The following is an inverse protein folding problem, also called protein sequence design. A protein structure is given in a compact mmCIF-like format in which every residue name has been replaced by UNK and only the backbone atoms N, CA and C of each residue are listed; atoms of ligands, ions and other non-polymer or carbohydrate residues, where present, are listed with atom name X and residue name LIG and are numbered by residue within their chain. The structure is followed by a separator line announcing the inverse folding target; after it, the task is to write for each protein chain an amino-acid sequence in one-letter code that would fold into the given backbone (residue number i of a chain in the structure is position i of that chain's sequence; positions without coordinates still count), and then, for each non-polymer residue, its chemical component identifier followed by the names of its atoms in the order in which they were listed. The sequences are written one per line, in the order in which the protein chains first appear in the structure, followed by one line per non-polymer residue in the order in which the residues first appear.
data_IF_511678391953
#
_entry.id   IF_511678391953
#
_cell.length_a   1.000
_cell.length_b   1.000
_cell.length_c   1.000
_cell.angle_alpha   90.00
_cell.angle_beta   90.00
_cell.angle_gamma   90.00
#
_symmetry.space_group_name_H-M   'P 1'
#
loop_
_entity.id
_entity.type
_entity.pdbx_description
1 polymer ?
#
# COMPACT_ATOMS: atom_id res chain seq x y z
N UNK A 1 3.69 -26.71 -15.54
CA UNK A 1 3.32 -26.34 -16.54
C UNK A 1 3.41 -24.67 -16.06
N UNK A 2 3.43 -23.55 -16.50
CA UNK A 2 3.21 -22.33 -16.76
C UNK A 2 2.20 -21.69 -16.06
N UNK A 3 2.01 -20.98 -15.29
CA UNK A 3 1.15 -20.39 -14.45
C UNK A 3 0.81 -19.24 -14.42
N UNK A 4 -0.30 -18.16 -14.98
CA UNK A 4 -0.76 -16.64 -14.92
C UNK A 4 -1.60 -16.84 -13.82
N UNK A 5 -1.49 -15.35 -13.15
CA UNK A 5 -2.97 -15.01 -12.30
C UNK A 5 -2.74 -13.34 -12.73
N UNK A 6 -4.72 -13.00 -13.20
CA UNK A 6 -4.83 -11.74 -13.32
C UNK A 6 -4.49 -11.07 -11.56
N UNK A 7 -4.36 -10.17 -12.11
CA UNK A 7 -4.09 -8.50 -10.56
C UNK A 7 -3.44 -7.43 -11.12
N UNK A 8 -3.95 -6.36 -10.63
CA UNK A 8 -3.31 -5.14 -10.77
C UNK A 8 -1.78 -5.06 -10.22
N UNK A 9 -0.76 -4.98 -11.00
CA UNK A 9 0.66 -4.43 -10.98
C UNK A 9 0.88 -2.87 -10.44
N UNK A 10 0.71 -2.63 -8.60
CA UNK A 10 1.45 -1.52 -8.77
C UNK A 10 3.11 -1.22 -8.61
N UNK A 11 3.69 -0.28 -8.93
CA UNK A 11 5.10 0.64 -9.13
C UNK A 11 4.71 1.39 -8.12
N UNK A 12 6.00 1.70 -7.24
CA UNK A 12 5.82 2.71 -6.13
C UNK A 12 6.94 2.68 -5.26
N UNK A 13 7.69 3.50 -4.58
CA UNK A 13 8.93 3.40 -4.01
C UNK A 13 8.73 2.92 -2.30
N UNK A 14 9.91 2.36 -2.25
CA UNK A 14 9.98 1.07 -0.65
C UNK A 14 9.41 1.74 0.55
N UNK A 15 8.88 3.02 0.26
CA UNK A 15 8.61 3.24 1.91
C UNK A 15 6.53 3.78 1.53
N UNK A 16 6.16 3.94 0.29
CA UNK A 16 5.02 3.61 -0.19
C UNK A 16 4.48 2.07 0.05
N UNK A 17 5.71 1.56 -0.65
CA UNK A 17 5.46 -0.14 -0.21
C UNK A 17 5.02 -0.47 1.04
N UNK A 18 6.02 -0.03 2.09
CA UNK A 18 5.13 -0.33 3.41
C UNK A 18 4.42 0.39 3.90
N UNK A 19 3.74 1.54 3.58
CA UNK A 19 2.22 1.69 3.95
C UNK A 19 1.06 0.62 3.49
N UNK A 20 1.53 0.71 2.34
CA UNK A 20 0.60 -0.59 1.25
C UNK A 20 0.61 -1.87 2.31
N UNK A 21 1.90 -2.33 2.74
CA UNK A 21 2.15 -3.60 2.88
C UNK A 21 1.39 -3.71 5.04
N UNK A 22 1.72 -2.75 5.81
CA UNK A 22 0.63 -1.76 6.71
C UNK A 22 -1.00 -2.11 6.62
N UNK A 23 -1.52 -1.09 5.46
CA UNK A 23 -2.59 -1.63 5.17
C UNK A 23 -3.24 -2.94 4.93
N UNK A 24 -2.47 -3.76 4.23
CA UNK A 24 -3.10 -4.79 3.61
C UNK A 24 -3.36 -6.01 4.88
N UNK A 25 -2.21 -6.05 6.31
CA UNK A 25 -2.38 -6.40 7.51
C UNK A 25 -3.70 -5.74 8.04
N UNK A 26 -3.74 -4.73 8.21
CA UNK A 26 -5.21 -3.92 8.60
C UNK A 26 -6.88 -4.86 7.90
N UNK A 27 -6.38 -5.06 6.85
CA UNK A 27 -7.12 -5.46 5.68
C UNK A 27 -7.63 -6.90 6.09
N UNK A 28 -6.60 -7.67 6.76
CA UNK A 28 -6.37 -9.33 7.03
C UNK A 28 -5.90 -9.76 5.87
N UNK A 29 -5.01 -9.30 5.17
CA UNK A 29 -4.39 -10.16 4.00
C UNK A 29 -4.89 -10.11 2.62
N UNK A 30 -6.02 -9.51 2.55
CA UNK A 30 -7.07 -9.47 1.38
C UNK A 30 -6.44 -8.72 0.24
N UNK A 31 -5.90 -7.98 -0.05
CA UNK A 31 -5.36 -6.85 -0.76
C UNK A 31 -4.16 -7.09 -1.53
N UNK A 32 -2.94 -7.29 -1.03
CA UNK A 32 -1.60 -7.92 -1.84
C UNK A 32 -2.07 -9.47 -2.12
N UNK A 33 -1.78 -9.94 -3.33
CA UNK A 33 -1.42 -11.41 -4.07
C UNK A 33 -0.33 -12.02 -3.97
N UNK A 34 0.58 -10.91 -3.99
CA UNK A 34 2.24 -11.20 -4.01
C UNK A 34 3.41 -10.11 -3.78
N UNK A 35 4.03 -10.10 -3.25
CA UNK A 35 4.78 -9.32 -3.38
C UNK A 35 6.23 -9.44 -4.19
N UNK A 36 7.15 -8.46 -4.99
CA UNK A 36 7.56 -9.09 -6.44
C UNK A 36 8.82 -8.66 -6.04
N UNK A 37 9.48 -7.91 -6.00
CA UNK A 37 10.54 -7.16 -5.34
C UNK A 37 10.09 -5.86 -4.40
N UNK A 38 11.13 -4.68 -4.32
CA UNK A 38 11.25 -3.55 -3.44
C UNK A 38 10.01 -2.26 -4.13
N UNK A 39 9.88 -2.39 -5.20
CA UNK A 39 9.43 -1.54 -5.75
C UNK A 39 7.68 -1.94 -6.40
N UNK A 40 7.58 -3.20 -6.41
CA UNK A 40 6.54 -3.71 -7.36
C UNK A 40 5.94 -5.07 -6.18
N UNK A 41 4.60 -4.33 -6.27
CA UNK A 41 3.36 -5.65 -5.71
C UNK A 41 2.46 -5.88 -6.55
N UNK A 42 1.33 -6.80 -6.76
CA UNK A 42 0.33 -7.45 -7.30
C UNK A 42 -0.25 -7.19 -6.26
N UNK A 43 -1.34 -6.90 -6.50
CA UNK A 43 -2.87 -6.71 -5.70
C UNK A 43 -4.15 -7.28 -6.43
N UNK A 44 -5.21 -8.06 -5.73
CA UNK A 44 -6.19 -7.86 -6.33
C UNK A 44 -6.83 -7.16 -7.13
N UNK A 45 -7.78 -7.37 -8.44
CA UNK A 45 -8.60 -6.93 -9.18
C UNK A 45 -9.18 -5.70 -8.61
N UNK A 46 -10.26 -6.25 -7.68
CA UNK A 46 -11.36 -5.82 -7.02
C UNK A 46 -11.03 -4.20 -5.77
N UNK A 47 -9.45 -4.74 -5.64
CA UNK A 47 -9.05 -3.91 -4.72
C UNK A 47 -8.23 -2.59 -4.67
N UNK A 48 -8.16 -2.20 -5.94
CA UNK A 48 -7.28 -1.12 -6.40
C UNK A 48 -7.97 0.10 -6.02
N UNK A 49 -9.12 0.73 -6.51
CA UNK A 49 -9.92 1.90 -6.13
C UNK A 49 -9.66 1.74 -4.41
N UNK A 50 -10.25 0.92 -3.93
CA UNK A 50 -10.30 1.13 -1.90
C UNK A 50 -9.08 1.40 -1.46
N UNK A 51 -7.89 0.27 -2.12
CA UNK A 51 -6.44 0.66 -2.00
C UNK A 51 -5.89 1.87 -1.79
N UNK A 52 -5.95 2.67 -3.01
CA UNK A 52 -6.22 4.44 -3.32
C UNK A 52 -6.83 5.02 -2.65
N UNK A 53 -7.96 5.06 -2.07
CA UNK A 53 -8.24 5.43 -1.21
C UNK A 53 -7.68 6.00 0.35
N UNK A 54 -7.65 3.77 0.63
CA UNK A 54 -6.89 4.10 2.27
C UNK A 54 -5.56 5.06 1.80
N UNK A 55 -4.59 4.51 1.39
CA UNK A 55 -3.77 5.05 0.84
C UNK A 55 -3.40 6.34 0.91
N UNK A 56 -4.61 6.96 0.25
CA UNK A 56 -4.60 8.53 0.78
C UNK A 56 -4.71 9.25 2.19
N UNK A 57 -5.77 8.52 2.55
CA UNK A 57 -6.09 8.44 4.21
C UNK A 57 -4.79 8.31 4.84
N UNK A 58 -3.84 7.55 4.74
CA UNK A 58 -3.06 7.08 5.73
C UNK A 58 -1.74 8.33 5.25
N UNK A 59 -1.49 8.49 3.71
CA UNK A 59 -0.51 9.76 4.02
C UNK A 59 -1.06 10.92 4.94
N UNK A 60 -2.13 11.26 4.68
CA UNK A 60 -2.79 12.45 5.38
C UNK A 60 -2.13 12.22 6.65
N UNK A 61 -2.39 11.30 7.38
CA UNK A 61 -2.31 11.32 9.06
C UNK A 61 -0.89 10.81 9.11
N UNK A 62 -0.09 10.72 8.34
CA UNK A 62 1.47 10.93 8.32
C UNK A 62 1.68 11.76 8.26
N UNK A 63 1.08 12.55 7.63
CA UNK A 63 1.79 14.33 6.95
C UNK A 63 1.35 15.14 8.13
N UNK A 64 0.29 14.98 8.90
CA UNK A 64 -0.39 16.04 9.80
C UNK A 64 0.75 15.61 11.21
N UNK A 65 0.79 14.15 11.34
CA UNK A 65 1.85 14.36 12.75
C UNK A 65 2.56 14.37 12.90
N UNK A 66 3.79 14.26 11.64
CA UNK A 66 5.01 15.02 11.14
C UNK A 66 5.11 16.44 11.44
N UNK A 67 3.84 17.03 10.71
CA UNK A 67 3.64 18.65 11.16
C UNK A 67 3.41 19.07 12.84
N UNK A 68 2.81 18.31 13.59
CA UNK A 68 2.72 18.40 14.75
C UNK A 68 3.70 18.16 15.52
N UNK A 69 4.44 17.37 15.26
CA UNK A 69 5.70 16.79 16.03
C UNK A 69 7.20 18.16 15.72
N UNK A 70 6.70 18.70 14.59
CA UNK A 70 7.98 20.02 14.36
C UNK A 70 7.44 21.40 14.72
N UNK A 71 5.97 21.83 15.56
CA UNK A 71 5.74 22.49 16.18
C UNK A 71 6.18 22.86 17.43
N UNK A 72 6.30 21.62 18.42
CA UNK A 72 6.53 21.35 19.88
C UNK A 72 8.32 21.66 20.02
N UNK A 73 8.88 21.85 19.09
CA UNK A 73 10.44 21.94 19.87
C UNK A 73 10.73 23.43 19.43
#
# INVERSE_FOLDING_TARGET
MPKARAGVLIECDPSIKAIIMKIDREQQHRIVMEEIDDEHVLIQNDKHDVLKELLKNALKDTVREAEDSSESD
#
